data_IF_163492385244
#
_entry.id   IF_163492385244
#
_cell.length_a   1.000
_cell.length_b   1.000
_cell.length_c   1.000
_cell.angle_alpha   90.00
_cell.angle_beta   90.00
_cell.angle_gamma   90.00
#
_symmetry.space_group_name_H-M   'P 1'
#
loop_
_entity.id
_entity.type
_entity.pdbx_description
1 polymer ?
#
# COMPACT_ATOMS: atom_id res chain seq x y z
N UNK A 1 -2.69 17.53 -5.38
CA UNK A 1 -2.30 16.10 -6.36
C UNK A 1 -2.52 14.88 -5.45
N UNK A 2 -3.24 14.08 -6.42
CA UNK A 2 -3.46 12.43 -5.99
C UNK A 2 -2.62 11.66 -5.94
N UNK A 3 -2.16 10.80 -4.73
CA UNK A 3 -1.53 10.19 -5.22
C UNK A 3 -2.14 8.84 -4.66
N UNK A 4 -2.40 8.50 -5.57
CA UNK A 4 -2.96 7.13 -5.94
C UNK A 4 -2.49 5.53 -6.58
N UNK A 5 -1.61 5.05 -6.07
CA UNK A 5 -0.89 3.60 -6.62
C UNK A 5 -2.28 1.85 -7.41
N UNK A 6 -3.29 2.14 -7.02
CA UNK A 6 -4.24 1.77 -7.64
C UNK A 6 -4.93 2.11 -8.85
N UNK A 7 -4.03 1.92 -9.63
CA UNK A 7 -4.54 2.16 -11.03
C UNK A 7 -5.90 1.13 -11.37
N UNK A 8 -6.29 0.01 -11.47
CA UNK A 8 -7.26 -0.61 -11.49
C UNK A 8 -7.50 -2.00 -10.22
N UNK A 9 -8.52 -1.92 -9.71
CA UNK A 9 -9.09 -3.28 -9.20
C UNK A 9 -9.51 -4.30 -9.62
N UNK A 10 -8.69 -5.60 -9.67
CA UNK A 10 -8.95 -6.84 -10.63
C UNK A 10 -9.75 -7.89 -10.16
N UNK A 11 -9.43 -8.13 -8.55
CA UNK A 11 -10.78 -8.58 -7.55
C UNK A 11 -10.98 -8.00 -6.86
N UNK A 12 -12.12 -8.40 -6.20
CA UNK A 12 -12.04 -8.01 -4.52
C UNK A 12 -13.33 -8.72 -3.51
N UNK A 13 -12.84 -9.53 -2.83
CA UNK A 13 -13.75 -10.30 -2.16
C UNK A 13 -13.74 -9.93 -0.39
N UNK A 14 -14.10 -10.20 0.27
CA UNK A 14 -14.13 -9.71 2.17
C UNK A 14 -12.92 -10.02 2.67
N UNK A 15 -12.33 -10.68 2.10
CA UNK A 15 -10.66 -11.00 2.79
C UNK A 15 -9.44 -10.97 1.56
N UNK A 16 -10.30 -10.72 0.26
CA UNK A 16 -8.79 -10.69 -0.29
C UNK A 16 -9.20 -9.62 -1.87
N UNK A 17 -7.96 -8.95 -1.78
CA UNK A 17 -8.32 -8.04 -3.33
C UNK A 17 -6.71 -8.10 -3.96
N UNK A 18 -7.40 -7.90 -5.18
CA UNK A 18 -6.04 -7.82 -6.33
C UNK A 18 -6.13 -6.79 -6.88
N UNK A 19 -5.02 -5.96 -7.11
CA UNK A 19 -5.08 -4.64 -7.75
C UNK A 19 -3.81 -4.49 -8.67
N UNK A 20 -3.69 -3.54 -10.20
CA UNK A 20 -3.12 -3.30 -11.00
C UNK A 20 -2.58 -2.10 -10.61
N UNK A 21 -0.84 -1.55 -10.78
CA UNK A 21 -0.69 -0.37 -10.73
C UNK A 21 0.31 0.00 -11.96
N UNK A 22 0.50 0.55 -13.16
CA UNK A 22 1.05 0.73 -14.03
C UNK A 22 2.57 1.09 -14.17
N UNK A 23 3.55 0.97 -14.19
CA UNK A 23 4.39 2.05 -13.90
C UNK A 23 5.43 2.36 -15.49
N UNK A 24 5.09 3.91 -15.26
CA UNK A 24 5.47 4.48 -16.71
C UNK A 24 6.46 5.15 -16.29
N UNK A 25 7.35 6.39 -16.98
CA UNK A 25 7.99 7.46 -17.43
C UNK A 25 7.41 8.45 -17.12
N UNK A 26 6.27 9.34 -16.94
CA UNK A 26 5.15 9.91 -16.59
C UNK A 26 5.31 10.39 -14.96
N UNK A 27 5.86 8.96 -14.13
CA UNK A 27 5.90 9.16 -12.53
C UNK A 27 7.16 9.98 -12.54
N UNK A 28 6.78 11.31 -11.71
CA UNK A 28 8.17 12.41 -11.13
C UNK A 28 9.13 11.51 -10.88
N UNK A 29 8.73 10.73 -9.83
CA UNK A 29 9.64 9.80 -8.72
C UNK A 29 10.29 9.38 -9.26
N UNK A 30 10.19 8.68 -10.89
CA UNK A 30 10.83 7.80 -12.00
C UNK A 30 12.62 8.44 -12.35
N UNK A 31 12.25 9.90 -12.48
CA UNK A 31 13.11 10.50 -13.37
C UNK A 31 14.58 10.98 -12.25
N UNK A 32 14.19 10.65 -10.65
CA UNK A 32 15.46 10.17 -9.98
C UNK A 32 15.77 9.51 -9.40
N UNK A 33 15.26 8.38 -9.31
CA UNK A 33 15.46 6.74 -9.04
C UNK A 33 15.38 5.60 -9.81
N UNK A 34 16.59 5.84 -10.62
CA UNK A 34 17.79 6.55 -10.94
C UNK A 34 17.85 6.80 -12.33
N UNK A 35 18.06 8.23 -12.05
CA UNK A 35 18.46 8.94 -13.70
C UNK A 35 18.50 7.94 -14.98
N UNK A 36 19.77 7.08 -14.95
CA UNK A 36 20.12 6.04 -15.90
C UNK A 36 19.56 4.88 -15.83
N UNK A 37 18.77 4.32 -14.26
CA UNK A 37 18.14 2.90 -14.22
C UNK A 37 17.23 3.49 -13.64
N UNK A 38 15.85 4.05 -14.43
CA UNK A 38 14.86 3.74 -13.68
C UNK A 38 13.91 2.99 -12.87
N UNK A 39 13.86 2.40 -12.15
CA UNK A 39 12.62 1.43 -11.04
C UNK A 39 11.80 2.07 -9.99
N UNK A 40 10.56 1.80 -10.03
CA UNK A 40 9.92 1.84 -8.96
C UNK A 40 10.82 1.66 -7.54
N UNK A 41 10.49 2.54 -6.70
CA UNK A 41 11.18 2.49 -5.29
C UNK A 41 10.33 1.78 -4.46
N UNK A 42 11.21 0.99 -3.84
CA UNK A 42 11.05 0.05 -3.06
C UNK A 42 9.76 0.36 -1.51
N UNK A 43 9.86 1.19 -1.45
CA UNK A 43 8.74 1.97 -0.63
C UNK A 43 7.23 2.21 -1.31
N UNK A 44 7.65 2.88 -2.54
CA UNK A 44 6.16 2.97 -3.30
C UNK A 44 5.63 1.65 -3.54
N UNK A 45 6.27 0.74 -4.01
CA UNK A 45 5.91 -0.95 -3.84
C UNK A 45 5.09 -1.54 -2.34
N UNK A 46 5.54 -0.92 -1.49
CA UNK A 46 4.97 -1.21 -0.31
C UNK A 46 3.80 -0.43 0.15
N UNK A 47 3.73 0.81 -0.57
CA UNK A 47 2.22 1.77 -0.65
C UNK A 47 1.48 1.68 -1.30
N UNK A 48 1.82 1.01 -2.45
CA UNK A 48 1.11 0.49 -2.99
C UNK A 48 -0.34 -1.31 -2.58
N UNK A 49 0.60 -2.02 -1.49
CA UNK A 49 0.25 -2.92 -1.58
C UNK A 49 -0.59 -1.97 -0.07
N UNK A 50 -0.20 -1.08 0.88
CA UNK A 50 -1.06 -0.79 1.72
C UNK A 50 -2.24 0.48 1.42
N UNK A 51 -2.38 0.80 -0.05
CA UNK A 51 -3.51 1.14 -0.27
C UNK A 51 -4.52 0.32 -0.69
N UNK A 52 -3.81 -0.55 -1.37
CA UNK A 52 -4.83 -2.25 -1.83
C UNK A 52 -5.18 -2.86 -0.56
N UNK A 53 -4.53 -2.69 0.45
CA UNK A 53 -4.69 -2.98 1.56
C UNK A 53 -6.07 -2.06 2.54
N UNK A 54 -5.64 -0.72 2.21
CA UNK A 54 -7.00 -0.13 3.28
C UNK A 54 -8.10 -0.04 2.05
N UNK A 55 -8.65 -0.46 0.77
CA UNK A 55 -9.65 -0.37 0.13
C UNK A 55 -10.05 -2.13 -0.07
N UNK A 56 -9.28 -2.86 0.69
CA UNK A 56 -10.30 -4.31 1.63
C UNK A 56 -10.27 -3.97 2.49
N UNK A 57 -10.08 -3.19 3.18
CA UNK A 57 -10.81 -3.21 4.84
C UNK A 57 -11.53 -2.46 4.43
N UNK A 58 -11.72 -0.85 4.05
CA UNK A 58 -12.95 -0.11 3.70
C UNK A 58 -13.99 -0.57 3.20
N UNK A 59 -14.11 -1.58 1.98
CA UNK A 59 -14.96 -2.47 1.75
C UNK A 59 -16.08 -3.18 2.41
N UNK A 60 -15.44 -3.90 3.65
CA UNK A 60 -15.79 -4.55 4.37
C UNK A 60 -17.09 -4.13 5.39
N UNK A 61 -18.39 -4.46 5.89
CA UNK A 61 -19.23 -3.99 6.62
C UNK A 61 -19.07 -3.85 7.73
N UNK A 62 -17.97 -4.35 8.57
CA UNK A 62 -17.26 -4.42 9.97
C UNK A 62 -16.66 -2.72 9.99
N UNK A 63 -16.41 -2.46 8.60
CA UNK A 63 -15.05 -1.29 9.24
C UNK A 63 -16.22 0.06 8.84
N UNK A 64 -17.60 0.13 9.03
CA UNK A 64 -18.28 1.33 8.21
C UNK A 64 -18.38 2.10 9.73
N UNK A 65 -17.83 1.28 10.54
CA UNK A 65 -17.72 2.47 12.53
C UNK A 65 -16.38 3.43 12.09
N UNK A 66 -15.43 3.45 11.18
CA UNK A 66 -14.05 3.91 10.89
C UNK A 66 -14.28 5.10 11.09
N UNK A 67 -13.67 6.27 12.26
CA UNK A 67 -14.04 7.54 12.28
C UNK A 67 -12.68 8.03 11.62
N UNK A 68 -11.24 7.62 11.49
CA UNK A 68 -10.49 8.24 11.28
C UNK A 68 -9.82 7.23 10.16
N UNK A 69 -8.80 8.20 8.35
CA UNK A 69 -8.27 7.39 8.04
C UNK A 69 -7.40 6.18 8.64
N UNK A 70 -7.25 5.17 7.96
CA UNK A 70 -6.00 3.83 8.10
C UNK A 70 -5.11 4.54 7.49
N UNK A 71 -4.36 3.94 8.61
CA UNK A 71 -2.73 4.24 8.25
C UNK A 71 -1.76 3.16 8.84
N UNK A 72 -0.70 2.81 7.72
CA UNK A 72 0.25 1.46 8.15
C UNK A 72 0.49 2.30 9.23
N UNK A 73 0.71 1.32 10.45
CA UNK A 73 1.18 1.10 12.23
C UNK A 73 2.39 0.11 11.85
N UNK A 74 2.82 -0.91 11.28
CA UNK A 74 3.53 -1.57 11.43
C UNK A 74 3.78 -2.87 10.09
N UNK A 75 5.13 -2.62 9.79
CA UNK A 75 5.62 -3.72 8.89
C UNK A 75 6.73 -4.94 9.75
N UNK A 76 6.04 -6.22 8.94
CA UNK A 76 7.01 -7.19 9.03
C UNK A 76 7.35 -8.39 8.15
N UNK A 77 8.59 -8.52 8.28
CA UNK A 77 8.99 -9.32 7.25
C UNK A 77 9.22 -9.04 5.66
N UNK A 78 9.48 -8.06 5.66
CA UNK A 78 9.30 -7.09 4.28
C UNK A 78 9.99 -7.57 3.66
N UNK A 79 10.19 -7.95 2.46
CA UNK A 79 11.07 -8.86 1.33
C UNK A 79 11.19 -8.01 -0.18
N UNK A 80 12.05 -8.15 -0.67
CA UNK A 80 12.07 -6.89 -1.83
C UNK A 80 12.68 -8.21 -2.79
N UNK A 81 12.35 -8.64 -3.83
CA UNK A 81 12.92 -9.39 -4.82
C UNK A 81 13.10 -8.43 -6.00
N UNK A 82 12.38 -8.49 -7.16
CA UNK A 82 12.65 -8.33 -8.75
C UNK A 82 12.55 -6.69 -8.61
N UNK A 83 12.86 -6.07 -9.59
CA UNK A 83 12.64 -4.29 -10.06
C UNK A 83 12.06 -4.18 -10.95
N UNK A 84 11.24 -3.70 -10.36
CA UNK A 84 10.03 -3.41 -12.18
C UNK A 84 10.68 -1.41 -12.47
N UNK A 85 10.46 -1.52 -13.46
CA UNK A 85 10.99 -0.96 -14.34
C UNK A 85 9.62 -0.30 -15.22
N UNK A 86 9.82 0.81 -15.87
CA UNK A 86 8.73 1.72 -16.26
C UNK A 86 8.67 0.40 -18.11
N UNK A 87 7.20 0.33 -18.12
CA UNK A 87 6.61 -0.62 -19.26
C UNK A 87 5.69 -1.28 -18.54
N UNK A 88 6.70 -2.02 -17.17
CA UNK A 88 5.99 -3.24 -16.66
C UNK A 88 4.51 -2.67 -15.92
N UNK A 89 3.49 -3.82 -15.12
CA UNK A 89 2.89 -3.46 -14.36
C UNK A 89 3.00 -4.08 -13.06
N UNK A 90 2.65 -3.70 -11.48
CA UNK A 90 2.91 -4.24 -10.34
C UNK A 90 1.59 -5.04 -9.61
N UNK A 91 1.73 -6.26 -10.09
CA UNK A 91 0.31 -6.53 -9.02
C UNK A 91 0.46 -7.11 -7.99
N UNK A 92 -0.56 -6.78 -7.55
CA UNK A 92 -0.70 -6.48 -5.67
C UNK A 92 -1.77 -7.29 -5.39
N UNK A 93 -1.43 -8.29 -4.78
CA UNK A 93 -2.60 -9.23 -3.47
C UNK A 93 -2.29 -8.75 -2.66
N UNK A 94 -3.59 -8.43 -1.85
CA UNK A 94 -3.27 -8.82 -0.36
C UNK A 94 -4.32 -9.46 0.13
N UNK A 95 -4.26 -10.24 1.35
CA UNK A 95 -4.90 -10.85 1.98
C UNK A 95 -4.89 -10.60 3.46
N UNK A 96 -6.07 -10.21 3.82
CA UNK A 96 -6.79 -10.40 5.48
C UNK A 96 -6.19 -11.32 5.91
N UNK A 97 -5.40 -11.17 6.97
CA UNK A 97 -5.07 -12.10 8.44
C UNK A 97 -6.53 -11.88 9.44
N UNK A 98 -5.89 -12.35 10.85
CA UNK A 98 -6.46 -11.72 11.40
C UNK A 98 -6.84 -10.16 12.03
N UNK A 99 -8.25 -10.15 12.28
CA UNK A 99 -8.21 -8.45 12.92
C UNK A 99 -8.16 -8.95 14.60
N UNK A 100 -7.86 -7.65 14.75
CA UNK A 100 -7.11 -7.31 16.27
C UNK A 100 -8.32 -5.97 16.44
N UNK A 101 -8.39 -5.70 17.60
CA UNK A 101 -9.24 -4.57 18.28
C UNK A 101 -8.21 -3.44 17.91
N UNK A 102 -9.34 -2.52 16.76
CA UNK A 102 -8.63 -1.49 15.89
C UNK A 102 -7.49 -1.99 15.34
N UNK A 103 -7.32 -2.63 14.66
CA UNK A 103 -5.86 -2.87 14.08
C UNK A 103 -6.00 -4.45 13.00
N UNK A 104 -6.09 -4.24 11.59
CA UNK A 104 -5.74 -5.47 10.47
C UNK A 104 -4.79 -5.50 10.45
N UNK A 105 -4.34 -7.31 10.65
CA UNK A 105 -3.29 -7.84 10.21
C UNK A 105 -3.64 -8.42 8.95
N UNK A 106 -2.39 -8.00 7.79
CA UNK A 106 -2.76 -8.33 6.31
C UNK A 106 -1.52 -8.55 5.89
N UNK A 107 -1.42 -9.48 4.56
CA UNK A 107 -0.31 -10.13 4.00
C UNK A 107 -0.55 -9.75 2.52
N UNK A 108 0.64 -8.98 2.32
CA UNK A 108 0.63 -8.18 0.77
C UNK A 108 1.79 -9.37 0.28
N UNK A 109 1.53 -8.87 -1.20
CA UNK A 109 2.74 -10.02 -2.52
C UNK A 109 2.14 -9.13 -3.54
N UNK A 110 3.35 -8.45 -3.85
CA UNK A 110 3.33 -8.26 -5.51
C UNK A 110 4.08 -8.63 -6.45
N UNK A 111 4.09 -9.12 -7.22
CA UNK A 111 4.42 -9.13 -8.97
C UNK A 111 4.63 -8.24 -10.37
N UNK A 112 5.63 -8.58 -10.69
CA UNK A 112 6.24 -7.78 -12.03
C UNK A 112 5.47 -8.70 -13.46
N UNK A 113 4.35 -7.86 -14.02
CA UNK A 113 4.11 -7.88 -14.93
C UNK A 113 4.57 -7.13 -16.65
N UNK A 114 5.28 -8.25 -16.74
CA UNK A 114 5.86 -7.79 -18.15
C UNK A 114 5.27 -7.70 -19.46
N UNK A 115 5.30 -6.69 -20.17
CA UNK A 115 4.76 -6.83 -22.01
C UNK A 115 5.60 -8.30 -22.65
N UNK A 116 4.73 -9.02 -23.20
CA UNK A 116 5.60 -10.35 -23.98
C UNK A 116 6.01 -11.54 -22.92
N UNK A 117 6.13 -11.53 -21.35
CA UNK A 117 7.01 -12.04 -20.35
C UNK A 117 5.86 -13.62 -20.59
N UNK A 118 6.51 -14.69 -20.71
CA UNK A 118 6.29 -15.89 -20.71
C UNK A 118 6.17 -16.50 -19.42
N UNK A 119 5.42 -17.51 -18.62
CA UNK A 119 5.53 -18.07 -17.67
C UNK A 119 5.47 -17.39 -16.54
N UNK A 120 5.55 -17.44 -14.96
CA UNK A 120 5.23 -17.04 -13.95
C UNK A 120 5.59 -16.00 -13.74
N UNK A 121 5.17 -15.00 -12.87
CA UNK A 121 5.45 -13.91 -12.51
C UNK A 121 6.65 -13.72 -11.93
N UNK A 122 7.69 -12.86 -11.67
CA UNK A 122 8.57 -13.17 -10.48
C UNK A 122 8.16 -11.66 -9.46
N UNK A 123 7.69 -12.25 -8.06
CA UNK A 123 8.04 -11.47 -7.30
C UNK A 123 8.78 -10.33 -7.45
N UNK A 124 8.05 -9.03 -6.67
CA UNK A 124 8.99 -7.90 -6.46
C UNK A 124 9.13 -7.35 -5.28
N UNK A 125 7.96 -7.48 -4.31
CA UNK A 125 7.58 -7.15 -2.70
C UNK A 125 6.92 -8.39 -2.17
N UNK A 126 7.26 -8.54 -1.12
CA UNK A 126 5.88 -9.34 0.02
C UNK A 126 6.40 -8.85 1.46
N UNK A 127 5.13 -9.62 1.94
CA UNK A 127 5.50 -8.89 3.50
C UNK A 127 4.18 -8.90 4.10
N UNK A 128 4.36 -8.54 5.71
CA UNK A 128 2.95 -8.40 6.62
C UNK A 128 2.98 -7.07 7.00
N UNK A 129 1.92 -5.93 7.21
CA UNK A 129 1.55 -5.18 7.77
C UNK A 129 0.32 -5.02 8.43
N UNK A 130 0.14 -3.87 9.32
CA UNK A 130 -0.97 -3.77 10.31
C UNK A 130 -1.48 -2.64 9.62
N UNK A 131 -2.44 -2.08 9.32
CA UNK A 131 -3.96 -1.04 9.08
C UNK A 131 -4.31 -0.99 10.73
N UNK A 132 -4.68 0.59 10.73
CA UNK A 132 -4.87 1.21 12.25
C UNK A 132 -5.49 2.42 11.79
N UNK A 133 -6.43 2.83 12.53
CA UNK A 133 -7.33 4.02 12.08
C UNK A 133 -5.97 5.11 12.70
N UNK A 134 -5.73 6.27 11.91
CA UNK A 134 -4.97 7.35 12.37
C UNK A 134 -5.21 7.93 13.53
N UNK A 135 -4.21 7.72 14.78
CA UNK A 135 -4.27 8.59 16.43
C UNK A 135 -3.78 9.90 15.93
N UNK A 136 -5.04 10.89 15.80
CA UNK A 136 -4.89 12.81 15.92
C UNK A 136 -4.91 13.14 17.24
N UNK A 137 -3.78 13.02 17.66
CA UNK A 137 -3.45 13.84 19.32
C UNK A 137 -4.78 15.14 18.64
N UNK A 138 -5.38 15.34 19.55
CA UNK A 138 -6.05 16.88 19.18
C UNK A 138 -4.96 17.74 19.80
N UNK A 139 -4.95 18.47 18.73
CA UNK A 139 -4.33 20.24 19.08
C UNK A 139 -4.68 20.82 19.97
N UNK A 140 -5.88 20.40 20.94
CA UNK A 140 -7.03 21.17 21.98
C UNK A 140 -5.78 21.09 23.28
N UNK A 141 -5.13 19.83 23.34
CA UNK A 141 -4.06 19.84 24.40
C UNK A 141 -2.98 20.89 24.77
N UNK A 142 -2.77 21.43 23.64
CA UNK A 142 -1.75 21.86 23.32
C UNK A 142 -1.80 23.78 23.63
N UNK A 143 -3.56 23.99 23.74
CA UNK A 143 -3.67 25.41 23.59
C UNK A 143 -3.78 25.44 25.54
N UNK A 144 -3.93 24.28 26.25
CA UNK A 144 -4.54 24.47 27.55
C UNK A 144 -2.90 25.00 28.39
N UNK A 145 -2.42 24.16 27.94
CA UNK A 145 -0.93 24.83 29.13
C UNK A 145 -0.24 26.13 28.73
N UNK A 146 -0.57 27.19 27.77
CA UNK A 146 -0.04 28.00 27.15
C UNK A 146 -0.87 29.21 27.43
N UNK A 147 -1.88 29.00 28.34
CA UNK A 147 -2.82 30.85 28.64
C UNK A 147 -2.75 30.47 30.25
N UNK A 148 -1.85 29.76 31.11
CA UNK A 148 -1.55 29.93 32.57
C UNK A 148 -0.18 29.75 32.87
N UNK A 149 0.66 30.94 32.30
CA UNK A 149 1.67 31.90 32.92
C UNK A 149 0.97 33.26 32.91
#
# INVERSE_FOLDING_TARGET
>A
MHFDLVDRVLELTPERIVTLKQVSMAEEYLQDHFATFPVLPGVMMLEAMVQAGRRLVESREDSRGLRMPLVLGKVRALKYGRFVKPGAALRVEVMLGKKLEGEWDLRGEATVIEPGAVGEAPTAVSGRFILREARISSVAAIHRDAVTQ
#
